data_IF_832391263930
#
_entry.id   IF_832391263930
#
_cell.length_a   1.000
_cell.length_b   1.000
_cell.length_c   1.000
_cell.angle_alpha   90.00
_cell.angle_beta   90.00
_cell.angle_gamma   90.00
#
_symmetry.space_group_name_H-M   'P 1'
#
loop_
_entity.id
_entity.type
_entity.pdbx_description
1 polymer ?
#
# COMPACT_ATOMS: atom_id res chain seq x y z
N UNK A 1 41.77 17.33 -26.17
CA UNK A 1 40.82 16.38 -25.36
C UNK A 1 39.93 16.02 -25.28
N UNK A 2 38.68 15.29 -25.27
CA UNK A 2 37.62 15.01 -25.11
C UNK A 2 37.22 14.16 -24.27
N UNK A 3 36.39 14.75 -23.00
CA UNK A 3 34.89 14.40 -22.80
C UNK A 3 34.74 15.02 -21.70
N UNK A 4 33.27 15.85 -21.75
CA UNK A 4 32.59 16.35 -20.75
C UNK A 4 31.95 14.81 -20.53
N UNK A 5 32.03 14.63 -19.14
CA UNK A 5 31.01 13.81 -18.86
C UNK A 5 29.78 14.21 -17.63
N UNK A 6 28.59 14.03 -18.23
CA UNK A 6 27.27 14.87 -17.60
C UNK A 6 26.98 14.14 -16.42
N UNK A 7 26.75 15.28 -15.61
CA UNK A 7 26.09 15.65 -14.64
C UNK A 7 24.49 14.55 -14.89
N UNK A 8 24.22 13.65 -14.22
CA UNK A 8 22.79 12.91 -14.70
C UNK A 8 21.87 14.05 -13.53
N UNK A 9 21.37 14.94 -14.30
CA UNK A 9 20.09 15.67 -13.61
C UNK A 9 19.48 14.62 -13.87
N UNK A 10 18.81 13.65 -12.64
CA UNK A 10 17.69 12.98 -12.02
C UNK A 10 16.88 14.09 -11.73
N UNK A 11 16.20 14.73 -12.38
CA UNK A 11 14.97 15.13 -12.40
C UNK A 11 14.24 14.61 -11.51
N UNK A 12 13.85 14.95 -10.64
CA UNK A 12 13.18 13.97 -9.25
C UNK A 12 12.02 14.83 -10.04
N UNK A 13 10.96 14.89 -10.77
CA UNK A 13 9.53 15.14 -11.09
C UNK A 13 9.13 14.79 -9.75
N UNK A 14 8.46 15.89 -9.20
CA UNK A 14 7.69 15.74 -7.77
C UNK A 14 6.31 15.22 -8.42
N UNK A 15 5.85 14.13 -7.44
CA UNK A 15 4.87 12.98 -7.80
C UNK A 15 3.76 14.30 -8.26
N UNK A 16 3.08 13.40 -9.20
CA UNK A 16 1.46 13.85 -9.65
C UNK A 16 0.48 13.07 -9.09
N UNK A 17 -0.52 13.31 -9.57
CA UNK A 17 -1.82 12.85 -9.36
C UNK A 17 -1.47 11.34 -9.90
N UNK A 18 -0.58 11.48 -11.09
CA UNK A 18 -0.25 9.67 -11.88
C UNK A 18 0.73 9.40 -11.20
N UNK A 19 1.32 9.43 -10.39
CA UNK A 19 2.48 8.68 -9.86
C UNK A 19 2.81 7.78 -9.16
N UNK A 20 0.86 7.17 -8.57
CA UNK A 20 0.75 6.21 -7.87
C UNK A 20 -0.39 5.43 -8.34
N UNK A 21 -0.39 5.07 -9.11
CA UNK A 21 -1.18 4.28 -9.79
C UNK A 21 -2.18 3.12 -9.11
N UNK A 22 -3.35 2.68 -9.19
CA UNK A 22 -3.97 1.68 -8.37
C UNK A 22 -4.74 0.77 -9.96
N UNK A 23 -4.55 -0.40 -8.98
CA UNK A 23 -5.23 -1.86 -10.05
C UNK A 23 -5.94 -2.54 -9.33
N UNK A 24 -6.55 -2.22 -7.96
CA UNK A 24 -7.50 -2.80 -7.24
C UNK A 24 -8.91 -0.90 -7.61
N UNK A 25 -9.83 -1.54 -7.77
CA UNK A 25 -11.10 -0.49 -7.85
C UNK A 25 -11.81 -1.39 -7.83
N UNK A 26 -12.92 -0.40 -7.23
CA UNK A 26 -14.63 -0.62 -6.81
C UNK A 26 -15.33 -1.70 -8.22
N UNK A 27 -15.42 -2.65 -7.53
CA UNK A 27 -15.99 -4.21 -8.77
C UNK A 27 -14.95 -5.02 -8.75
N UNK A 28 -13.43 -4.66 -8.25
CA UNK A 28 -12.24 -5.33 -8.15
C UNK A 28 -12.55 -6.45 -7.56
N UNK A 29 -13.24 -7.06 -6.13
CA UNK A 29 -13.62 -7.50 -5.54
C UNK A 29 -13.64 -9.37 -5.21
N UNK A 30 -14.94 -9.29 -6.49
CA UNK A 30 -14.88 -10.56 -6.69
C UNK A 30 -13.58 -11.13 -7.60
N UNK A 31 -12.32 -10.55 -8.09
CA UNK A 31 -11.39 -11.33 -8.77
C UNK A 31 -10.08 -11.12 -7.70
N UNK A 32 -10.40 -10.57 -6.49
CA UNK A 32 -9.16 -11.15 -5.62
C UNK A 32 -8.01 -12.26 -5.84
N UNK A 33 -9.15 -12.63 -5.91
CA UNK A 33 -7.99 -14.31 -6.06
C UNK A 33 -7.38 -14.34 -7.08
N UNK A 34 -7.50 -13.39 -8.09
CA UNK A 34 -6.43 -13.42 -9.38
C UNK A 34 -4.92 -12.53 -9.20
N UNK A 35 -5.17 -12.02 -7.91
CA UNK A 35 -4.36 -10.96 -7.01
C UNK A 35 -3.32 -12.14 -6.51
N UNK A 36 -3.45 -13.23 -5.59
CA UNK A 36 -3.06 -14.05 -4.93
C UNK A 36 -1.62 -13.82 -5.24
N UNK A 37 -1.03 -13.34 -4.23
CA UNK A 37 0.39 -13.11 -4.14
C UNK A 37 1.10 -12.02 -4.99
N UNK A 38 0.45 -11.46 -5.57
CA UNK A 38 0.88 -10.61 -6.63
C UNK A 38 0.79 -8.69 -5.56
N UNK A 39 1.43 -7.65 -6.22
CA UNK A 39 1.20 -6.40 -6.02
C UNK A 39 0.27 -5.98 -6.45
N UNK A 40 -0.47 -5.26 -5.39
CA UNK A 40 -2.05 -4.62 -5.05
C UNK A 40 -1.50 -3.02 -5.17
N UNK A 41 -2.37 -2.26 -5.50
CA UNK A 41 -2.43 -0.83 -5.19
C UNK A 41 -3.77 -0.26 -5.33
N UNK A 42 -4.33 0.21 -4.15
CA UNK A 42 -5.61 0.87 -4.01
C UNK A 42 -5.61 2.18 -2.97
N UNK A 43 -7.14 2.39 -3.06
CA UNK A 43 -7.78 3.57 -2.22
C UNK A 43 -8.59 2.78 -0.85
N UNK A 44 -8.10 3.56 0.05
CA UNK A 44 -8.96 2.70 1.09
C UNK A 44 -9.24 3.86 2.06
N UNK A 45 -10.41 3.86 2.89
CA UNK A 45 -10.76 4.85 3.94
C UNK A 45 -10.30 3.92 4.83
N UNK A 46 -9.79 4.24 6.03
CA UNK A 46 -9.84 3.87 7.61
C UNK A 46 -10.78 3.41 8.42
N UNK A 47 -11.13 2.55 8.72
CA UNK A 47 -12.95 1.92 9.33
C UNK A 47 -11.96 1.43 10.96
N UNK A 48 -11.22 0.96 10.88
CA UNK A 48 -10.79 -0.01 12.03
C UNK A 48 -9.13 0.19 12.37
N UNK A 49 -8.86 1.01 13.09
CA UNK A 49 -7.34 0.14 13.72
C UNK A 49 -7.08 -0.59 14.65
N UNK A 50 -6.07 -1.42 14.66
CA UNK A 50 -5.41 -2.95 15.43
C UNK A 50 -4.56 -2.85 14.89
N UNK A 51 -3.77 -3.93 16.68
CA UNK A 51 -2.37 -4.05 16.18
C UNK A 51 -1.82 -5.00 15.55
N UNK A 52 -0.75 -4.89 14.72
CA UNK A 52 -0.45 -6.59 14.32
C UNK A 52 0.66 -7.29 15.21
N UNK A 53 1.08 -8.84 15.31
CA UNK A 53 2.30 -9.18 16.37
C UNK A 53 3.59 -8.47 16.25
N UNK A 54 3.46 -7.63 15.39
CA UNK A 54 5.05 -7.00 15.22
C UNK A 54 4.61 -5.20 15.66
N UNK A 55 3.72 -5.21 16.48
CA UNK A 55 3.11 -3.96 16.72
C UNK A 55 3.23 -2.83 15.49
N UNK A 56 3.09 -3.13 14.43
CA UNK A 56 2.47 -2.92 13.45
C UNK A 56 1.12 -2.07 13.08
N UNK A 57 0.72 -0.99 12.85
CA UNK A 57 -0.74 -1.04 12.68
C UNK A 57 -1.19 -1.93 11.59
N UNK A 58 -2.42 -1.94 11.74
CA UNK A 58 -3.40 -3.39 10.96
C UNK A 58 -4.71 -2.62 10.94
N UNK A 59 -5.23 -1.72 9.77
CA UNK A 59 -6.22 -1.27 9.26
C UNK A 59 -7.27 -2.55 8.63
N UNK A 60 -8.35 -1.77 8.60
CA UNK A 60 -9.90 -2.13 8.32
C UNK A 60 -9.99 -1.06 6.79
N UNK A 61 -9.98 -1.44 5.84
CA UNK A 61 -9.58 -0.34 4.98
C UNK A 61 -11.16 -0.47 4.06
N UNK A 62 -11.90 0.61 4.25
CA UNK A 62 -12.97 0.09 3.26
C UNK A 62 -12.78 0.66 1.96
N UNK A 63 -12.86 -0.14 1.24
CA UNK A 63 -12.46 -0.07 -0.28
C UNK A 63 -13.88 0.30 -1.38
N UNK A 64 -14.53 0.18 -1.33
CA UNK A 64 -15.79 -0.29 -1.67
C UNK A 64 -17.27 0.15 -0.88
N UNK A 65 -17.81 0.01 -1.19
CA UNK A 65 -19.78 -0.45 -0.50
C UNK A 65 -19.59 -1.41 -0.49
N UNK A 66 -19.80 -1.44 0.83
CA UNK A 66 -19.57 -2.95 1.82
C UNK A 66 -18.57 -3.81 1.86
N UNK A 67 -17.68 -3.96 1.23
CA UNK A 67 -15.69 -4.37 0.78
C UNK A 67 -14.90 -3.39 1.86
N UNK A 68 -14.22 -4.34 2.38
CA UNK A 68 -13.13 -3.96 2.70
C UNK A 68 -11.47 -5.05 2.95
N UNK A 69 -10.38 -4.36 2.50
CA UNK A 69 -9.08 -5.36 2.80
C UNK A 69 -8.67 -5.10 4.09
N UNK A 70 -8.65 -6.03 5.46
CA UNK A 70 -7.19 -5.66 6.18
C UNK A 70 -6.17 -5.58 5.86
N UNK A 71 -5.47 -4.62 6.09
CA UNK A 71 -4.06 -3.81 5.40
C UNK A 71 -2.72 -3.97 6.89
N UNK A 72 -1.88 -4.92 6.90
CA UNK A 72 -1.05 -4.84 7.89
C UNK A 72 0.04 -3.90 7.33
N UNK A 73 0.46 -3.20 8.08
CA UNK A 73 1.49 -2.29 7.53
C UNK A 73 2.64 -2.76 8.18
N UNK A 74 4.12 -3.02 7.07
CA UNK A 74 5.33 -3.28 7.33
C UNK A 74 5.79 -2.75 8.25
N UNK A 75 5.39 -0.76 8.23
CA UNK A 75 6.47 -0.07 9.11
C UNK A 75 5.26 1.05 10.22
N UNK A 76 6.37 1.41 11.34
CA UNK A 76 5.04 2.16 12.07
C UNK A 76 4.30 3.40 11.52
N UNK A 77 3.73 3.56 11.58
CA UNK A 77 2.77 4.80 11.83
C UNK A 77 1.69 5.14 12.60
N UNK A 78 1.65 6.57 13.35
CA UNK A 78 0.76 7.18 14.34
C UNK A 78 0.13 7.90 13.68
N UNK A 79 0.59 8.65 12.58
CA UNK A 79 -0.04 9.77 11.69
C UNK A 79 -1.52 9.48 11.08
N UNK A 80 -1.75 8.29 10.97
CA UNK A 80 -3.54 8.19 10.41
C UNK A 80 -4.07 7.51 11.25
N UNK A 81 -4.89 7.64 11.43
CA UNK A 81 -6.48 7.96 12.22
C UNK A 81 -7.84 7.03 11.78
N UNK A 82 -8.61 7.11 12.45
CA UNK A 82 -9.87 6.34 11.74
C UNK A 82 -10.61 7.69 10.68
N UNK A 83 -11.34 7.50 9.38
CA UNK A 83 -11.41 8.00 8.87
C UNK A 83 -10.39 8.53 7.62
N UNK A 84 -9.67 8.53 7.55
CA UNK A 84 -8.47 9.06 7.15
C UNK A 84 -8.73 8.45 5.77
N UNK A 85 -8.43 8.90 4.63
CA UNK A 85 -8.61 8.33 2.89
C UNK A 85 -6.99 8.04 2.86
N UNK A 86 -6.48 7.07 2.55
CA UNK A 86 -4.90 6.59 1.80
C UNK A 86 -4.97 5.57 0.82
N UNK A 87 -3.78 5.55 0.32
CA UNK A 87 -3.67 4.90 -0.88
C UNK A 87 -2.32 4.21 -0.46
N UNK A 88 -2.93 2.58 -0.76
CA UNK A 88 -2.01 1.74 -0.56
C UNK A 88 -0.90 1.06 -1.22
N UNK A 89 0.05 0.55 -1.56
CA UNK A 89 0.85 -0.66 -2.22
C UNK A 89 1.38 -2.11 -1.57
N UNK A 90 0.89 -2.83 -1.64
CA UNK A 90 1.58 -4.20 -0.72
C UNK A 90 1.19 -5.44 -1.66
N UNK A 91 1.55 -6.77 -0.90
CA UNK A 91 1.29 -7.77 -1.70
C UNK A 91 -0.11 -8.61 -1.01
N UNK A 92 -1.04 -8.91 -1.88
CA UNK A 92 -2.06 -9.06 -1.34
C UNK A 92 -2.02 -11.05 -1.31
N UNK A 93 -2.43 -11.36 -0.02
CA UNK A 93 -2.09 -12.85 0.28
C UNK A 93 -3.53 -13.51 0.89
N UNK A 94 -4.20 -14.48 0.94
CA UNK A 94 -4.90 -15.41 2.02
C UNK A 94 -4.70 -15.06 3.61
N UNK A 95 -5.87 -14.51 4.16
CA UNK A 95 -5.87 -14.34 5.68
C UNK A 95 -5.28 -15.79 6.46
N UNK A 96 -4.39 -15.95 6.77
CA UNK A 96 -3.86 -16.51 7.85
C UNK A 96 -3.73 -16.33 9.39
N UNK A 97 -4.91 -15.78 10.19
CA UNK A 97 -4.88 -15.19 11.56
C UNK A 97 -4.31 -15.90 12.45
N UNK A 98 -3.38 -15.00 13.44
CA UNK A 98 -3.04 -16.28 14.42
C UNK A 98 -3.64 -15.85 15.68
N UNK A 99 -3.95 -16.52 17.15
CA UNK A 99 -4.93 -16.64 17.79
C UNK A 99 -5.91 -15.20 18.18
N UNK A 100 -4.57 -14.31 17.95
CA UNK A 100 -5.01 -12.65 18.26
C UNK A 100 -5.27 -11.93 17.41
N UNK A 101 -4.87 -12.43 15.95
CA UNK A 101 -5.86 -11.57 15.19
C UNK A 101 -7.13 -12.61 14.72
N UNK A 102 -7.50 -13.53 15.10
CA UNK A 102 -8.52 -14.19 15.09
C UNK A 102 -10.15 -13.55 15.22
N UNK A 103 -9.58 -12.50 16.27
CA UNK A 103 -10.50 -11.68 16.97
C UNK A 103 -10.90 -10.90 16.21
N UNK A 104 -10.34 -10.20 15.05
CA UNK A 104 -11.16 -8.96 14.36
C UNK A 104 -10.75 -9.40 12.41
N UNK A 105 -9.47 -10.51 12.26
CA UNK A 105 -10.05 -10.46 11.33
C UNK A 105 -10.77 -11.57 10.51
N UNK A 106 -11.90 -10.97 9.20
CA UNK A 106 -13.26 -11.52 9.21
C UNK A 106 -12.90 -11.90 7.57
N UNK A 107 -11.77 -11.27 7.13
CA UNK A 107 -11.98 -11.63 5.38
C UNK A 107 -11.02 -12.45 4.66
N UNK A 108 -11.37 -12.81 3.35
CA UNK A 108 -10.78 -14.07 3.04
C UNK A 108 -9.16 -13.65 2.26
N UNK A 109 -8.83 -12.35 2.49
CA UNK A 109 -7.62 -11.70 1.95
C UNK A 109 -7.21 -10.63 2.89
N UNK A 110 -5.63 -10.26 2.96
CA UNK A 110 -5.60 -9.24 3.76
C UNK A 110 -4.29 -8.37 2.91
N UNK A 111 -3.93 -7.37 2.86
CA UNK A 111 -2.28 -6.62 1.92
C UNK A 111 -1.86 -6.78 3.25
N UNK A 112 -0.21 -7.24 2.58
CA UNK A 112 1.40 -6.82 3.45
C UNK A 112 1.85 -5.29 3.00
N UNK A 113 1.17 -4.52 3.38
CA UNK A 113 2.10 -3.18 2.69
C UNK A 113 3.24 -2.78 3.06
N UNK A 114 3.87 -2.48 1.94
CA UNK A 114 4.71 -1.90 1.85
C UNK A 114 5.24 -0.52 1.43
N UNK A 115 3.67 0.25 1.05
CA UNK A 115 3.67 1.77 0.70
C UNK A 115 2.60 1.96 1.34
N UNK A 116 2.32 2.97 1.84
CA UNK A 116 1.16 4.05 1.78
C UNK A 116 1.24 5.60 1.89
N UNK A 117 0.24 6.46 1.49
CA UNK A 117 0.24 7.68 1.01
C UNK A 117 -0.82 7.88 1.73
N UNK A 118 -0.67 9.35 2.84
CA UNK A 118 -1.86 10.07 3.04
C UNK A 118 -2.11 11.15 1.89
N UNK A 119 -2.81 11.71 1.11
CA UNK A 119 -2.11 13.01 0.21
C UNK A 119 -2.47 14.34 0.86
N UNK A 120 -3.80 14.06 1.86
CA UNK A 120 -4.54 15.12 2.55
C UNK A 120 -3.21 15.81 3.62
N UNK A 121 -2.45 14.56 4.16
CA UNK A 121 -1.23 14.93 5.14
C UNK A 121 0.07 15.28 4.09
N UNK A 122 0.12 15.06 3.05
CA UNK A 122 1.34 15.00 2.41
C UNK A 122 1.89 14.07 2.97
N UNK A 123 1.64 12.71 3.46
CA UNK A 123 2.19 11.55 4.15
C UNK A 123 2.72 10.51 3.08
N UNK A 124 3.84 10.51 3.00
CA UNK A 124 4.47 9.19 2.12
C UNK A 124 5.47 8.26 3.19
N UNK A 125 4.98 6.77 3.56
CA UNK A 125 5.36 6.32 3.96
C UNK A 125 5.80 4.97 3.09
N UNK A 126 6.76 4.27 3.39
CA UNK A 126 7.48 3.40 2.29
C UNK A 126 8.45 2.73 3.64
N UNK A 127 8.38 1.41 3.32
CA UNK A 127 9.50 -0.09 3.66
C UNK A 127 10.79 0.80 3.02
N UNK A 128 11.66 0.76 4.22
CA UNK A 128 13.09 1.35 3.68
C UNK A 128 14.01 0.49 2.56
N UNK A 129 13.94 -0.95 2.92
CA UNK A 129 14.15 -2.21 1.40
C UNK A 129 13.02 -1.59 0.22
N UNK A 130 12.35 -1.22 0.45
CA UNK A 130 11.47 -0.91 -1.07
C UNK A 130 11.87 0.41 -2.06
N UNK A 131 13.26 0.08 -1.81
CA UNK A 131 14.13 1.53 -3.02
C UNK A 131 13.59 1.46 -4.31
N UNK A 132 13.39 0.50 -5.07
CA UNK A 132 12.94 0.27 -6.48
C UNK A 132 11.50 0.41 -6.44
N UNK A 133 10.75 -0.36 -5.60
CA UNK A 133 9.08 -0.89 -5.91
C UNK A 133 8.55 0.79 -5.71
N UNK A 134 9.50 1.49 -4.63
CA UNK A 134 8.75 3.21 -4.22
C UNK A 134 9.00 3.77 -5.54
N UNK A 135 10.03 3.62 -6.34
CA UNK A 135 10.41 4.09 -7.79
C UNK A 135 9.60 4.39 -8.76
N UNK A 136 9.38 2.85 -9.12
CA UNK A 136 8.35 2.00 -9.95
C UNK A 136 6.81 2.57 -10.14
N UNK A 137 6.51 2.92 -8.58
CA UNK A 137 5.10 3.60 -8.22
C UNK A 137 5.32 4.80 -8.75
N UNK A 138 6.55 5.60 -8.56
CA UNK A 138 6.39 7.12 -8.63
C UNK A 138 6.46 7.33 -9.95
N UNK A 139 6.93 6.22 -10.54
CA UNK A 139 7.02 6.71 -12.23
C UNK A 139 5.49 5.97 -12.54
N UNK A 140 4.47 5.79 -11.93
CA UNK A 140 3.52 6.01 -12.86
C UNK A 140 3.35 4.38 -12.77
N UNK A 141 3.93 2.87 -12.64
CA UNK A 141 3.63 1.87 -12.79
C UNK A 141 3.13 0.98 -11.32
N UNK A 142 2.46 0.07 -11.09
CA UNK A 142 2.50 -0.96 -10.57
C UNK A 142 3.71 -1.45 -10.33
N UNK A 143 4.56 -1.87 -8.59
CA UNK A 143 5.53 -2.50 -8.59
C UNK A 143 5.36 -4.05 -8.98
N UNK A 144 6.75 -4.35 -9.44
CA UNK A 144 6.93 -5.77 -9.60
C UNK A 144 7.45 -5.77 -8.38
N UNK A 145 7.19 -6.89 -8.06
CA UNK A 145 7.81 -8.35 -7.11
C UNK A 145 9.12 -8.99 -6.91
N UNK A 146 9.78 -8.97 -8.39
CA UNK A 146 10.94 -9.30 -8.63
C UNK A 146 12.06 -8.39 -8.57
#
# INVERSE_FOLDING_TARGET
MTNLLGQSNSTTTKPTDKSFPTNIQEGSEKELDKFDGKIVAFDGTIEKIEKSRNNTPFYKLKIADDNYLWTVLMFKNKSNKIGDKVRVVGYLRPNEPNKDEKKYLDGKYMVIAFGLIDFNKSNFLFLGGAIQQKQEWIDGKIPSGE
#
